data_IF_319160299967
#
_entry.id   IF_319160299967
#
_cell.length_a   1.000
_cell.length_b   1.000
_cell.length_c   1.000
_cell.angle_alpha   90.00
_cell.angle_beta   90.00
_cell.angle_gamma   90.00
#
_symmetry.space_group_name_H-M   'P 1'
#
loop_
_entity.id
_entity.type
_entity.pdbx_description
1 polymer ?
#
# COMPACT_ATOMS: atom_id res chain seq x y z
N UNK A 1 -18.42 13.53 27.02
CA UNK A 1 -16.80 13.46 26.33
C UNK A 1 -17.30 13.15 25.00
N UNK A 2 -16.75 13.58 23.88
CA UNK A 2 -16.92 13.36 22.46
C UNK A 2 -15.92 13.01 22.51
N UNK A 3 -15.45 11.63 21.92
CA UNK A 3 -14.41 11.11 21.39
C UNK A 3 -13.88 11.37 20.11
N UNK A 4 -12.98 12.36 19.99
CA UNK A 4 -12.48 12.94 18.62
C UNK A 4 -12.05 11.69 17.73
N UNK A 5 -12.45 11.87 16.60
CA UNK A 5 -12.28 11.18 15.48
C UNK A 5 -10.67 10.83 15.19
N UNK A 6 -10.33 10.29 16.18
CA UNK A 6 -8.51 9.90 15.08
C UNK A 6 -8.51 9.86 13.51
N UNK A 7 -7.31 11.16 13.13
CA UNK A 7 -7.87 11.14 11.71
C UNK A 7 -7.24 10.31 11.10
N UNK A 8 -8.19 9.78 10.55
CA UNK A 8 -7.65 8.57 10.00
C UNK A 8 -5.85 8.42 9.22
N UNK A 9 -5.39 7.89 9.14
CA UNK A 9 -4.18 7.91 8.83
C UNK A 9 -4.18 6.67 7.60
N UNK A 10 -4.86 7.67 5.96
CA UNK A 10 -5.57 6.81 4.77
C UNK A 10 -4.44 7.55 3.75
N UNK A 11 -3.84 6.72 3.07
CA UNK A 11 -3.00 7.06 2.26
C UNK A 11 -2.71 6.26 0.99
N UNK A 12 -2.69 6.87 -0.51
CA UNK A 12 -2.27 5.82 -1.10
C UNK A 12 -0.67 5.65 -2.08
N UNK A 13 -0.48 4.70 -1.42
CA UNK A 13 1.20 4.18 -2.00
C UNK A 13 1.14 3.17 -2.87
N UNK A 14 2.81 3.51 -3.59
CA UNK A 14 2.84 2.95 -4.35
C UNK A 14 3.83 2.00 -4.33
N UNK A 15 3.58 0.60 -3.97
CA UNK A 15 4.28 -0.64 -3.60
C UNK A 15 4.85 -1.36 -4.66
N UNK A 16 5.76 -1.94 -4.59
CA UNK A 16 6.64 -2.94 -5.65
C UNK A 16 5.76 -4.34 -5.23
N UNK A 17 5.77 -5.59 -6.59
CA UNK A 17 5.66 -6.78 -6.28
C UNK A 17 6.40 -7.55 -7.35
N UNK A 18 6.52 -9.02 -6.94
CA UNK A 18 7.88 -9.62 -7.81
C UNK A 18 6.68 -11.02 -8.11
N UNK A 19 6.16 -11.29 -9.34
CA UNK A 19 5.64 -12.00 -9.78
C UNK A 19 6.65 -13.28 -9.47
N UNK A 20 6.10 -14.35 -9.60
CA UNK A 20 6.46 -16.16 -9.66
C UNK A 20 6.89 -16.09 -11.05
N UNK A 21 6.66 -15.35 -12.05
CA UNK A 21 6.96 -15.28 -13.70
C UNK A 21 8.50 -14.71 -13.76
N UNK A 22 8.90 -14.02 -12.43
CA UNK A 22 10.24 -13.23 -12.62
C UNK A 22 9.90 -11.69 -13.09
N UNK A 23 8.54 -11.19 -13.26
CA UNK A 23 8.23 -9.68 -14.03
C UNK A 23 7.98 -9.21 -12.48
N UNK A 24 8.67 -8.08 -12.58
CA UNK A 24 8.76 -6.76 -11.43
C UNK A 24 8.08 -5.83 -11.80
N UNK A 25 6.95 -5.46 -10.84
CA UNK A 25 5.79 -4.11 -10.73
C UNK A 25 5.94 -3.39 -10.01
N UNK A 26 4.99 -2.73 -9.90
CA UNK A 26 4.00 -1.79 -8.84
C UNK A 26 3.05 -1.59 -9.24
N UNK A 27 2.68 -1.30 -7.82
CA UNK A 27 1.03 -0.96 -8.00
C UNK A 27 0.57 -0.05 -6.50
N UNK A 28 -0.54 1.26 -7.00
CA UNK A 28 -1.09 1.69 -5.82
C UNK A 28 -1.65 1.35 -5.17
N UNK A 29 -1.85 1.22 -4.21
CA UNK A 29 -2.34 0.28 -2.81
C UNK A 29 -3.17 1.52 -1.51
N UNK A 30 -4.09 1.61 -1.31
CA UNK A 30 -4.81 1.79 -0.09
C UNK A 30 -3.88 1.44 0.97
N UNK A 31 -3.03 2.43 1.79
CA UNK A 31 -2.78 1.46 3.36
C UNK A 31 -3.42 2.67 4.45
N UNK A 32 -3.98 2.07 5.45
CA UNK A 32 -4.25 2.62 6.88
C UNK A 32 -3.68 1.88 7.90
N UNK A 33 -3.46 2.93 8.70
CA UNK A 33 -2.21 2.45 10.10
C UNK A 33 -1.25 1.54 9.40
N UNK A 34 -0.38 2.00 8.02
CA UNK A 34 1.06 1.41 7.89
C UNK A 34 0.91 0.27 7.27
N UNK A 35 -0.76 0.10 6.56
CA UNK A 35 -0.83 -1.60 6.64
C UNK A 35 -1.74 -2.03 5.17
N UNK A 36 -1.40 -2.31 4.37
CA UNK A 36 -2.39 -2.23 3.23
C UNK A 36 -2.42 -4.11 2.19
N UNK A 37 -3.23 -3.98 1.88
CA UNK A 37 -3.26 -5.24 0.74
C UNK A 37 -3.10 -4.73 -0.69
N UNK A 38 -1.63 -5.20 -0.88
CA UNK A 38 -2.01 -5.31 -2.73
C UNK A 38 -2.78 -6.50 -3.17
N UNK A 39 -3.77 -6.36 -3.78
CA UNK A 39 -4.16 -7.21 -4.79
C UNK A 39 -4.30 -6.70 -6.51
N UNK A 40 -3.00 -7.37 -6.94
CA UNK A 40 -3.14 -7.22 -8.19
C UNK A 40 -2.82 -8.30 -9.50
N UNK A 41 -2.95 -8.07 -10.55
CA UNK A 41 -2.70 -9.13 -11.78
C UNK A 41 -1.62 -8.75 -12.25
N UNK A 42 0.05 -9.58 -12.46
CA UNK A 42 0.72 -9.35 -13.59
C UNK A 42 0.47 -8.96 -14.94
N UNK A 43 0.74 -8.28 -15.09
CA UNK A 43 0.92 -7.49 -16.87
C UNK A 43 0.88 -8.61 -17.97
N UNK A 44 1.79 -9.34 -16.87
CA UNK A 44 3.02 -10.53 -18.31
C UNK A 44 2.22 -11.68 -18.48
N UNK A 45 1.82 -12.19 -16.97
CA UNK A 45 1.34 -13.88 -17.01
C UNK A 45 -0.13 -13.91 -16.74
N UNK A 46 -0.71 -12.91 -15.97
CA UNK A 46 -2.22 -12.88 -15.70
C UNK A 46 -1.90 -13.24 -14.06
N UNK A 47 -1.81 -13.82 -13.85
CA UNK A 47 -1.36 -14.32 -12.51
C UNK A 47 -1.68 -13.39 -11.06
N UNK A 48 -2.63 -13.56 -10.59
CA UNK A 48 -2.89 -12.74 -9.75
C UNK A 48 -1.77 -12.73 -8.47
N UNK A 49 -1.60 -11.84 -7.64
CA UNK A 49 -0.90 -11.54 -6.79
C UNK A 49 -1.66 -10.90 -5.50
N UNK A 50 -1.22 -11.56 -4.40
CA UNK A 50 -2.24 -10.78 -2.82
C UNK A 50 -1.34 -10.83 -1.68
N UNK A 51 -0.64 -9.73 -1.34
CA UNK A 51 -0.02 -9.73 -0.23
C UNK A 51 -0.58 -8.93 0.85
N UNK A 52 -0.16 -9.10 2.03
CA UNK A 52 0.27 -8.04 2.86
C UNK A 52 1.39 -7.25 2.62
N UNK A 53 1.09 -5.76 2.72
CA UNK A 53 2.20 -4.71 2.80
C UNK A 53 2.45 -3.84 4.40
N UNK A 54 3.66 -3.61 4.80
CA UNK A 54 3.36 -2.96 6.15
C UNK A 54 4.76 -1.96 5.11
N UNK A 55 4.01 -0.68 5.17
CA UNK A 55 4.62 0.50 4.76
C UNK A 55 4.98 1.58 5.78
N UNK A 56 6.74 1.72 6.28
CA UNK A 56 6.67 2.69 7.21
C UNK A 56 6.75 4.14 6.38
N UNK A 57 5.74 4.91 6.86
CA UNK A 57 5.52 6.23 6.00
C UNK A 57 6.41 7.40 7.36
N UNK A 58 6.96 7.71 7.26
CA UNK A 58 7.98 8.81 7.93
C UNK A 58 6.71 10.20 7.94
N UNK A 59 6.11 10.29 9.18
CA UNK A 59 5.03 11.49 9.41
C UNK A 59 5.67 12.97 9.26
N UNK A 60 6.59 13.09 8.76
CA UNK A 60 7.12 14.25 8.71
C UNK A 60 7.32 15.39 7.25
N UNK A 61 5.86 15.12 6.69
CA UNK A 61 5.59 16.73 6.08
C UNK A 61 3.90 17.17 6.26
N UNK A 62 4.40 17.80 7.27
CA UNK A 62 3.53 18.83 7.78
C UNK A 62 4.29 20.16 8.62
N UNK A 63 4.96 20.58 8.20
CA UNK A 63 5.73 22.19 9.47
C UNK A 63 6.00 22.81 7.97
N UNK A 64 5.47 23.65 6.85
CA UNK A 64 6.55 24.79 6.57
C UNK A 64 5.34 25.78 6.48
#
# INVERSE_FOLDING_TARGET
MVKTVEDYDVRFVEVPYRCKCGKEGKEVIVVANNVGVLDTRCENCGRRIIETKIVEVDTKETAR
#
